data_IF_779651345711
#
_entry.id   IF_779651345711
#
_cell.length_a   1.000
_cell.length_b   1.000
_cell.length_c   1.000
_cell.angle_alpha   90.00
_cell.angle_beta   90.00
_cell.angle_gamma   90.00
#
_symmetry.space_group_name_H-M   'P 1'
#
loop_
_entity.id
_entity.type
_entity.pdbx_description
1 polymer ?
#
# COMPACT_ATOMS: atom_id res chain seq x y z
N UNK A 1 58.48 4.43 47.87
CA UNK A 1 57.39 5.05 47.16
C UNK A 1 57.95 5.02 45.68
N UNK A 2 56.51 3.90 45.44
CA UNK A 2 56.44 3.85 43.99
C UNK A 2 55.33 4.21 42.88
N UNK A 3 56.26 5.42 41.54
CA UNK A 3 54.81 5.90 41.21
C UNK A 3 54.39 5.25 40.33
N UNK A 4 53.41 5.15 40.00
CA UNK A 4 52.44 4.84 38.78
C UNK A 4 52.57 5.57 37.77
N UNK A 5 52.34 4.89 36.85
CA UNK A 5 52.93 4.96 35.33
C UNK A 5 51.37 5.63 34.76
N UNK A 6 51.51 7.03 34.26
CA UNK A 6 50.41 7.22 33.54
C UNK A 6 49.68 6.59 32.42
N UNK A 7 51.12 6.16 31.89
CA UNK A 7 50.33 5.50 30.53
C UNK A 7 49.31 4.40 30.45
N UNK A 8 49.20 3.47 31.53
CA UNK A 8 47.98 2.29 31.60
C UNK A 8 46.76 3.15 31.30
N UNK A 9 46.64 3.95 32.09
CA UNK A 9 45.05 4.50 32.24
C UNK A 9 44.97 5.15 30.80
N UNK A 10 45.40 5.78 29.98
CA UNK A 10 44.87 6.74 28.78
C UNK A 10 44.48 5.16 27.98
N UNK A 11 45.76 4.34 27.80
CA UNK A 11 45.68 3.06 27.26
C UNK A 11 44.13 2.30 27.25
N UNK A 12 43.98 1.72 28.48
CA UNK A 12 42.28 1.55 29.00
C UNK A 12 40.94 2.59 28.41
N UNK A 13 41.59 3.62 28.54
CA UNK A 13 40.58 4.79 27.97
C UNK A 13 40.43 5.03 26.54
N UNK A 14 41.21 5.01 25.56
CA UNK A 14 41.47 4.59 24.04
C UNK A 14 40.81 3.50 23.94
N UNK A 15 41.16 2.12 24.13
CA UNK A 15 40.65 0.96 24.17
C UNK A 15 39.38 0.88 24.69
N UNK A 16 38.40 1.57 25.64
CA UNK A 16 37.13 1.86 26.04
C UNK A 16 36.45 2.17 24.98
N UNK A 17 36.89 3.73 24.74
CA UNK A 17 36.30 3.71 23.57
C UNK A 17 36.19 3.49 21.75
N UNK A 18 37.42 2.84 21.63
CA UNK A 18 37.62 2.10 20.15
C UNK A 18 35.90 1.09 20.50
N UNK A 19 36.14 0.27 21.71
CA UNK A 19 35.07 -0.81 21.76
C UNK A 19 33.65 0.33 21.67
N UNK A 20 33.70 0.91 22.56
CA UNK A 20 31.94 1.92 22.68
C UNK A 20 31.51 2.55 21.05
N UNK A 21 32.94 2.58 19.94
CA UNK A 21 32.72 2.62 18.51
C UNK A 21 32.42 1.96 18.05
N UNK A 22 32.90 0.75 17.99
CA UNK A 22 32.77 -0.73 17.49
C UNK A 22 31.30 -1.18 17.94
N UNK A 23 31.08 -0.98 18.80
CA UNK A 23 29.56 -1.84 19.48
C UNK A 23 28.25 -1.03 18.98
N UNK A 24 28.85 0.72 18.69
CA UNK A 24 27.93 1.79 18.01
C UNK A 24 27.51 1.39 16.43
N UNK A 25 28.93 1.20 15.87
CA UNK A 25 28.90 0.88 14.26
C UNK A 25 27.98 -0.91 14.11
N UNK A 26 29.06 -1.37 14.97
CA UNK A 26 27.47 -2.77 14.82
C UNK A 26 25.77 -2.23 15.65
N UNK A 27 25.54 -1.99 16.01
CA UNK A 27 24.19 -1.46 16.36
C UNK A 27 23.94 -0.71 15.37
N UNK A 28 24.14 0.61 14.84
CA UNK A 28 24.29 1.13 13.56
C UNK A 28 23.67 0.18 12.34
N UNK A 29 24.75 -0.75 11.63
CA UNK A 29 24.38 -2.06 11.36
C UNK A 29 23.65 -2.95 11.26
N UNK A 30 23.06 -3.30 12.63
CA UNK A 30 21.78 -3.89 13.01
C UNK A 30 20.79 -3.29 12.75
N UNK A 31 20.63 -1.95 13.07
CA UNK A 31 19.30 -1.54 12.86
C UNK A 31 19.31 -0.99 11.58
N UNK A 32 19.58 0.11 10.83
CA UNK A 32 20.01 -0.67 8.90
C UNK A 32 19.61 -1.45 8.53
N UNK A 33 19.76 -2.71 8.99
CA UNK A 33 19.50 -3.72 7.87
C UNK A 33 18.38 -4.49 8.53
N UNK A 34 17.81 -4.15 9.80
CA UNK A 34 16.17 -4.72 9.95
C UNK A 34 15.40 -3.76 9.52
N UNK A 35 15.90 -2.29 9.65
CA UNK A 35 14.80 -1.25 8.74
C UNK A 35 14.82 -1.37 7.15
N UNK A 36 15.79 -2.20 6.79
CA UNK A 36 16.24 -2.26 5.06
C UNK A 36 15.33 -3.58 5.08
N UNK A 37 15.11 -4.59 5.87
CA UNK A 37 14.35 -5.88 6.03
C UNK A 37 12.73 -5.28 6.12
N UNK A 38 12.66 -4.11 7.16
CA UNK A 38 10.96 -4.08 7.02
C UNK A 38 10.33 -3.52 5.64
N UNK A 39 10.88 -2.58 5.33
CA UNK A 39 10.96 -1.72 3.98
C UNK A 39 11.03 -2.34 2.88
N UNK A 40 11.41 -3.65 2.54
CA UNK A 40 11.79 -4.90 1.56
C UNK A 40 10.73 -5.82 2.17
N UNK A 41 9.92 -5.90 2.76
CA UNK A 41 8.90 -6.80 3.17
C UNK A 41 7.78 -6.15 3.03
N UNK A 42 7.58 -4.45 3.36
CA UNK A 42 6.46 -4.14 3.43
C UNK A 42 6.53 -3.98 1.58
N UNK A 43 7.02 -3.64 0.60
CA UNK A 43 7.36 -3.54 -0.48
C UNK A 43 6.91 -4.95 -1.21
N UNK A 44 6.97 -6.05 -0.92
CA UNK A 44 6.20 -7.25 -1.26
C UNK A 44 5.10 -7.36 -1.56
N UNK A 45 4.30 -6.66 -0.75
CA UNK A 45 3.07 -6.48 -0.65
C UNK A 45 2.08 -5.77 -1.72
N UNK A 46 2.74 -4.72 -2.31
CA UNK A 46 2.18 -4.30 -3.39
C UNK A 46 1.94 -5.07 -4.52
N UNK A 47 1.11 -4.39 -4.87
CA UNK A 47 0.45 -5.17 -6.70
C UNK A 47 1.89 -4.88 -7.65
N UNK A 48 2.09 -6.12 -8.34
CA UNK A 48 3.20 -5.67 -9.23
C UNK A 48 2.55 -4.99 -10.26
N UNK A 49 3.66 -4.90 -11.18
CA UNK A 49 3.35 -3.65 -12.00
C UNK A 49 2.31 -4.53 -13.67
N UNK A 50 1.59 -3.60 -14.50
CA UNK A 50 0.17 -4.20 -15.18
C UNK A 50 0.75 -3.96 -16.18
N UNK A 51 0.86 -4.92 -17.50
CA UNK A 51 1.38 -4.57 -18.70
C UNK A 51 0.83 -3.57 -19.64
N UNK A 52 0.87 -2.55 -19.74
CA UNK A 52 0.27 -1.23 -20.03
C UNK A 52 1.14 -0.80 -21.45
N UNK A 53 1.21 -0.50 -22.14
CA UNK A 53 1.62 0.18 -23.43
C UNK A 53 2.46 1.61 -23.17
N UNK A 54 3.38 1.95 -22.73
CA UNK A 54 4.03 3.01 -22.13
C UNK A 54 3.30 3.78 -20.83
N UNK A 55 2.92 3.42 -19.87
CA UNK A 55 2.58 3.66 -18.84
C UNK A 55 3.31 2.85 -17.81
N UNK A 56 3.54 3.44 -17.05
CA UNK A 56 4.61 2.08 -15.62
C UNK A 56 3.77 2.57 -14.66
N UNK A 57 2.55 3.30 -14.62
CA UNK A 57 1.75 3.76 -13.15
C UNK A 57 0.46 3.10 -12.75
N UNK A 58 0.49 1.81 -13.63
CA UNK A 58 -0.29 0.88 -13.64
C UNK A 58 0.06 -0.27 -12.80
N UNK A 59 -1.33 -0.85 -11.93
CA UNK A 59 -1.01 -1.87 -11.37
C UNK A 59 -1.83 -3.09 -11.50
N UNK A 60 -1.33 -4.43 -11.44
CA UNK A 60 -2.02 -5.50 -11.25
C UNK A 60 -2.71 -5.65 -10.25
N UNK A 61 -4.25 -5.40 -9.91
CA UNK A 61 -5.05 -5.97 -8.88
C UNK A 61 -5.77 -7.07 -9.26
N UNK A 62 -6.04 -8.70 -9.18
CA UNK A 62 -6.72 -9.56 -9.74
C UNK A 62 -6.41 -9.80 -11.29
N UNK A 63 -7.80 -9.22 -11.86
CA UNK A 63 -7.27 -9.50 -13.21
C UNK A 63 -7.46 -7.92 -13.89
N UNK A 64 -7.55 -6.80 -13.41
CA UNK A 64 -7.51 -5.73 -13.62
C UNK A 64 -6.36 -4.49 -13.67
N UNK A 65 -6.45 -3.53 -14.12
CA UNK A 65 -4.85 -2.83 -14.06
C UNK A 65 -5.66 -1.27 -13.70
N UNK A 66 -5.47 -1.20 -12.54
CA UNK A 66 -5.10 0.02 -11.57
C UNK A 66 -4.21 0.73 -11.19
N UNK A 67 -4.61 2.41 -11.10
CA UNK A 67 -3.81 3.38 -11.58
C UNK A 67 -4.44 4.48 -10.39
N UNK A 68 -3.53 4.88 -9.79
CA UNK A 68 -3.75 5.86 -8.15
C UNK A 68 -3.57 7.62 -9.09
N UNK A 69 -4.56 7.95 -8.62
CA UNK A 69 -4.46 9.92 -9.23
C UNK A 69 -4.32 10.56 -8.21
N UNK A 70 -3.47 11.42 -8.11
CA UNK A 70 -3.16 12.72 -7.16
C UNK A 70 -4.42 13.82 -7.26
N UNK A 71 -4.53 14.38 -6.36
CA UNK A 71 -5.38 15.74 -6.37
C UNK A 71 -6.85 15.21 -5.81
N UNK A 72 -7.56 16.00 -4.86
CA UNK A 72 -8.51 16.16 -4.28
C UNK A 72 -9.64 16.82 -5.34
N UNK A 73 -10.71 15.84 -5.63
CA UNK A 73 -11.70 16.32 -6.65
C UNK A 73 -13.23 15.48 -5.94
N UNK A 74 -14.29 16.17 -6.48
CA UNK A 74 -15.49 15.08 -6.26
C UNK A 74 -15.47 13.87 -6.87
N UNK A 75 -16.71 13.11 -6.20
CA UNK A 75 -16.52 11.90 -6.58
C UNK A 75 -16.81 12.07 -8.33
N UNK A 76 -17.66 12.46 -8.90
CA UNK A 76 -18.68 12.62 -10.24
C UNK A 76 -17.45 12.83 -11.14
N UNK A 77 -16.12 13.79 -10.94
CA UNK A 77 -15.23 14.12 -11.41
C UNK A 77 -14.20 13.22 -11.43
N UNK A 78 -13.83 12.28 -10.22
CA UNK A 78 -12.54 11.09 -9.88
C UNK A 78 -13.32 10.10 -11.06
N UNK A 79 -14.48 9.73 -10.89
CA UNK A 79 -15.20 8.51 -12.08
C UNK A 79 -15.07 9.02 -13.46
N UNK A 80 -15.26 10.59 -13.69
CA UNK A 80 -15.23 10.87 -15.31
C UNK A 80 -13.69 10.69 -15.71
N UNK A 81 -12.91 11.36 -14.85
CA UNK A 81 -11.48 11.08 -15.14
C UNK A 81 -11.26 9.75 -15.09
N UNK A 82 -11.34 8.32 -14.64
CA UNK A 82 -11.19 7.19 -14.65
C UNK A 82 -11.92 6.58 -16.35
N UNK A 83 -13.36 6.91 -16.30
CA UNK A 83 -13.24 7.04 -17.71
C UNK A 83 -13.10 7.20 -19.16
N UNK A 84 -11.93 8.48 -18.85
CA UNK A 84 -11.48 8.95 -19.83
C UNK A 84 -9.87 8.21 -19.91
N UNK A 85 -9.14 7.88 -18.82
CA UNK A 85 -8.11 7.21 -18.76
C UNK A 85 -7.99 6.23 -20.04
N UNK A 86 -8.74 5.23 -19.83
CA UNK A 86 -8.58 3.84 -20.37
C UNK A 86 -10.34 3.62 -20.87
N UNK A 87 -10.53 2.79 -21.94
CA UNK A 87 -11.45 2.16 -22.81
C UNK A 87 -12.35 1.29 -21.29
N UNK A 88 -13.09 1.44 -20.42
CA UNK A 88 -14.06 0.74 -20.19
C UNK A 88 -13.75 0.94 -18.34
N UNK A 89 -12.76 2.33 -18.19
CA UNK A 89 -12.35 2.47 -17.30
C UNK A 89 -12.98 3.32 -16.09
N UNK A 90 -13.13 2.77 -14.97
CA UNK A 90 -13.87 3.10 -13.63
C UNK A 90 -13.55 3.69 -12.56
N UNK A 91 -13.74 4.32 -11.53
CA UNK A 91 -13.43 4.19 -9.93
C UNK A 91 -13.14 2.63 -9.33
N UNK A 92 -12.21 2.25 -8.83
CA UNK A 92 -11.77 0.79 -8.64
C UNK A 92 -13.51 0.26 -7.78
N UNK A 93 -13.91 -0.64 -8.05
CA UNK A 93 -14.09 -1.90 -7.46
C UNK A 93 -13.55 -3.13 -6.68
N UNK A 94 -13.55 -3.67 -5.49
CA UNK A 94 -12.98 -4.45 -4.84
C UNK A 94 -13.89 -5.76 -4.50
N UNK A 95 -13.59 -6.82 -4.71
CA UNK A 95 -14.16 -8.41 -4.90
C UNK A 95 -13.22 -9.04 -3.69
N UNK A 96 -12.13 -8.42 -2.94
CA UNK A 96 -11.66 -9.56 -2.25
C UNK A 96 -10.77 -8.46 -1.11
N UNK A 97 -10.50 -9.17 0.17
CA UNK A 97 -9.27 -8.54 1.06
C UNK A 97 -8.44 -8.55 0.78
N UNK A 98 -7.87 -9.61 -0.42
CA UNK A 98 -6.32 -9.40 -1.22
C UNK A 98 -6.41 -7.79 -1.85
N UNK A 99 -7.14 -7.59 -2.76
CA UNK A 99 -7.40 -6.37 -3.87
C UNK A 99 -7.71 -5.03 -2.53
N UNK A 100 -8.15 -5.51 -1.99
CA UNK A 100 -8.39 -3.86 -1.23
C UNK A 100 -6.94 -4.10 -0.15
N UNK A 101 -5.75 -4.89 -0.10
CA UNK A 101 -4.63 -4.70 0.56
C UNK A 101 -3.72 -4.44 -0.50
N UNK A 102 -3.92 -4.62 -1.89
CA UNK A 102 -2.92 -4.42 -3.22
C UNK A 102 -3.64 -2.94 -3.37
N UNK A 103 -4.97 -2.54 -4.06
CA UNK A 103 -5.36 -1.39 -3.49
C UNK A 103 -5.02 -0.14 -2.66
N UNK A 104 -4.72 -0.14 -1.18
CA UNK A 104 -3.98 0.14 -0.14
C UNK A 104 -2.64 0.65 -0.24
N UNK A 105 -1.80 -0.48 -0.63
CA UNK A 105 -0.44 -0.29 -1.12
C UNK A 105 0.31 0.72 -2.41
N UNK A 106 -0.78 0.53 -3.29
CA UNK A 106 -1.01 1.26 -4.46
C UNK A 106 -1.14 2.83 -3.94
N UNK A 107 -2.09 2.98 -3.21
CA UNK A 107 -2.42 4.41 -2.65
C UNK A 107 -1.05 5.36 -1.74
N UNK A 108 -0.59 4.14 -0.77
CA UNK A 108 0.43 4.66 0.06
C UNK A 108 1.30 4.91 -0.90
N UNK A 109 2.27 4.02 -1.84
CA UNK A 109 3.26 4.03 -2.27
C UNK A 109 2.95 5.36 -3.56
N UNK A 110 1.98 5.84 -3.71
CA UNK A 110 1.34 6.96 -5.03
C UNK A 110 1.12 8.36 -4.30
N UNK A 111 0.98 8.05 -2.63
CA UNK A 111 0.28 9.29 -2.30
C UNK A 111 1.46 10.24 -0.96
N UNK A 112 1.75 11.30 -1.40
CA UNK A 112 2.45 12.37 -0.60
C UNK A 112 1.98 12.64 0.27
N UNK A 113 1.43 12.09 0.98
CA UNK A 113 0.60 12.33 2.71
C UNK A 113 -0.05 10.88 2.80
N UNK A 114 0.74 10.80 3.92
CA UNK A 114 0.01 9.52 4.92
C UNK A 114 -1.45 9.20 5.04
N UNK A 115 -2.05 9.74 5.06
CA UNK A 115 -3.47 9.98 5.54
C UNK A 115 -4.69 10.40 4.49
N UNK A 116 -4.60 10.46 2.71
CA UNK A 116 -5.31 10.86 1.85
C UNK A 116 -6.48 10.04 1.51
N UNK A 117 -7.44 10.26 1.88
CA UNK A 117 -8.82 9.65 1.28
C UNK A 117 -9.02 9.63 -0.16
N UNK A 118 -9.11 8.16 -1.06
CA UNK A 118 -9.07 8.03 -2.19
C UNK A 118 -10.46 7.65 -2.44
N UNK A 119 -11.15 7.79 -3.44
CA UNK A 119 -12.87 7.85 -3.82
C UNK A 119 -12.23 6.01 -4.45
N UNK A 120 -13.27 4.82 -4.48
CA UNK A 120 -13.20 3.75 -4.72
C UNK A 120 -14.88 4.13 -5.77
N UNK A 121 -14.98 3.12 -6.28
CA UNK A 121 -16.27 3.57 -7.35
C UNK A 121 -18.01 2.40 -6.30
N UNK A 122 -17.49 2.52 -5.18
CA UNK A 122 -19.18 2.43 -4.62
C UNK A 122 -19.77 3.77 -4.22
N UNK A 123 -20.83 3.06 -4.49
CA UNK A 123 -22.32 4.11 -4.68
C UNK A 123 -23.62 3.68 -3.85
N UNK A 124 -23.63 4.25 -2.63
CA UNK A 124 -25.51 4.15 -2.20
C UNK A 124 -26.65 4.34 -3.43
N UNK A 125 -27.54 3.40 -3.31
CA UNK A 125 -28.51 4.22 -4.64
C UNK A 125 -29.32 4.84 -3.22
N UNK A 126 -29.82 6.05 -2.95
CA UNK A 126 -30.91 6.60 -2.14
C UNK A 126 -31.97 5.90 -1.68
N UNK A 127 -32.76 5.55 -3.04
CA UNK A 127 -34.32 5.32 -2.51
C UNK A 127 -34.15 3.30 -2.20
N UNK A 128 -33.40 2.65 -2.41
CA UNK A 128 -32.89 1.14 -2.10
C UNK A 128 -32.65 1.05 -1.35
N UNK A 129 -31.50 1.83 -0.84
CA UNK A 129 -30.25 1.84 0.12
C UNK A 129 -29.35 0.68 -0.05
N UNK A 130 -29.43 0.18 -1.33
CA UNK A 130 -28.47 -0.38 -1.88
C UNK A 130 -26.96 -0.01 -2.38
N UNK A 131 -26.06 -0.91 -2.13
CA UNK A 131 -24.51 -0.35 -2.60
C UNK A 131 -24.39 -0.78 -3.92
N UNK A 132 -23.47 -0.52 -4.91
CA UNK A 132 -23.05 -0.77 -6.06
C UNK A 132 -21.72 -0.24 -6.80
N UNK A 133 -21.28 -0.88 -7.63
CA UNK A 133 -19.83 -0.40 -8.40
C UNK A 133 -20.43 0.66 -9.38
N UNK A 134 -19.54 0.76 -9.76
CA UNK A 134 -19.94 2.44 -10.69
C UNK A 134 -19.64 1.53 -12.00
N UNK A 135 -18.70 0.51 -12.06
CA UNK A 135 -18.17 -0.39 -13.30
C UNK A 135 -19.38 -1.49 -13.37
N UNK A 136 -20.33 -1.57 -12.55
CA UNK A 136 -21.55 -2.53 -12.68
C UNK A 136 -20.93 -4.64 -12.28
N UNK A 137 -20.17 -4.04 -11.45
CA UNK A 137 -19.01 -5.60 -10.75
C UNK A 137 -20.48 -6.04 -9.84
N UNK A 138 -20.78 -6.90 -9.58
CA UNK A 138 -21.29 -7.68 -8.56
C UNK A 138 -21.02 -6.86 -7.08
N UNK A 139 -21.42 -6.40 -5.93
CA UNK A 139 -21.43 -5.81 -4.89
C UNK A 139 -21.32 -7.04 -3.74
N UNK A 140 -20.13 -7.57 -4.14
CA UNK A 140 -20.02 -9.35 -3.42
C UNK A 140 -18.79 -9.13 -2.38
N UNK A 141 -18.09 -8.10 -1.80
CA UNK A 141 -17.16 -7.68 -0.98
C UNK A 141 -17.44 -6.50 -0.45
N UNK A 142 -17.54 -6.31 0.90
CA UNK A 142 -17.18 -4.58 1.56
C UNK A 142 -16.32 -4.99 2.87
N UNK A 143 -15.86 -3.81 2.81
CA UNK A 143 -14.73 -3.47 4.18
C UNK A 143 -14.89 -2.16 4.77
N UNK A 144 -15.63 -2.28 6.07
CA UNK A 144 -15.89 -0.85 6.76
C UNK A 144 -14.82 -0.93 7.54
N UNK A 145 -14.37 0.37 7.85
CA UNK A 145 -13.75 1.14 9.15
C UNK A 145 -14.61 1.21 10.35
N UNK A 146 -13.97 1.10 11.19
CA UNK A 146 -14.90 0.41 12.24
C UNK A 146 -16.31 1.86 12.94
N UNK A 147 -17.55 1.23 12.81
CA UNK A 147 -18.41 2.21 12.94
C UNK A 147 -19.50 2.62 11.53
N UNK A 148 -19.17 1.71 10.63
CA UNK A 148 -20.23 1.73 9.22
C UNK A 148 -19.89 0.19 9.16
N UNK A 149 -20.69 -0.25 7.62
CA UNK A 149 -21.17 -1.74 8.16
C UNK A 149 -20.78 -3.11 7.95
N UNK A 150 -19.99 -3.78 8.98
CA UNK A 150 -20.11 -5.03 8.73
C UNK A 150 -20.56 -6.22 8.20
N UNK A 151 -20.57 -7.50 7.33
CA UNK A 151 -19.41 -8.18 7.51
C UNK A 151 -18.75 -8.73 6.35
N UNK A 152 -17.67 -9.08 6.34
CA UNK A 152 -17.06 -9.52 4.71
C UNK A 152 -16.99 -10.60 4.60
N UNK A 153 -17.56 -11.75 3.73
CA UNK A 153 -17.25 -13.12 3.06
C UNK A 153 -17.36 -12.89 1.33
N UNK A 154 -15.91 -12.27 0.91
CA UNK A 154 -15.73 -12.59 -0.81
C UNK A 154 -14.40 -13.20 -0.94
N UNK A 155 -14.30 -14.21 -1.70
CA UNK A 155 -13.56 -14.53 -2.32
C UNK A 155 -13.90 -15.20 -4.13
N UNK A 156 -13.14 -14.61 -4.83
CA UNK A 156 -13.66 -14.89 -6.14
C UNK A 156 -12.45 -15.21 -7.11
N UNK A 157 -11.99 -15.95 -7.58
CA UNK A 157 -11.00 -16.31 -8.25
C UNK A 157 -10.76 -16.27 -9.82
N UNK A 158 -10.17 -14.92 -10.21
CA UNK A 158 -10.76 -14.84 -12.12
C UNK A 158 -10.95 -15.95 -13.00
N UNK A 159 -12.13 -16.46 -13.14
CA UNK A 159 -12.34 -17.31 -14.36
C UNK A 159 -14.06 -17.67 -14.49
N UNK A 160 -14.69 -17.21 -15.36
CA UNK A 160 -16.22 -17.43 -16.04
C UNK A 160 -17.38 -16.14 -15.42
N UNK A 161 -16.92 -14.73 -16.32
CA UNK A 161 -18.11 -14.07 -16.37
C UNK A 161 -17.89 -13.56 -17.92
N UNK A 162 -17.61 -14.04 -18.95
CA UNK A 162 -17.81 -13.73 -20.36
C UNK A 162 -18.28 -15.55 -20.90
N UNK A 163 -19.75 -15.58 -20.72
CA UNK A 163 -20.16 -16.36 -22.34
C UNK A 163 -22.06 -16.31 -21.40
N UNK A 164 -23.12 -15.53 -22.06
CA UNK A 164 -24.26 -15.41 -21.40
C UNK A 164 -25.17 -15.25 -22.18
N UNK A 165 -25.63 -15.13 -23.43
CA UNK A 165 -26.85 -14.79 -24.21
C UNK A 165 -27.09 -12.82 -24.91
#
# INVERSE_FOLDING_TARGET
>A
MFSLDSTNKDIEEEEGEMKAASALMLVFLLVSVAAMTIEKRLKKYCAPKCKIANDTNWYQVGCYCVKHFQGSVDFGTAETKCQKEAPGGHLVSLHSEQENRAVHCIIMENSNASSSRTWIGGLQIPSTKTYIWTDRSLWNYEVWVPGEPNEAKGQEHCGDELEGK
#
